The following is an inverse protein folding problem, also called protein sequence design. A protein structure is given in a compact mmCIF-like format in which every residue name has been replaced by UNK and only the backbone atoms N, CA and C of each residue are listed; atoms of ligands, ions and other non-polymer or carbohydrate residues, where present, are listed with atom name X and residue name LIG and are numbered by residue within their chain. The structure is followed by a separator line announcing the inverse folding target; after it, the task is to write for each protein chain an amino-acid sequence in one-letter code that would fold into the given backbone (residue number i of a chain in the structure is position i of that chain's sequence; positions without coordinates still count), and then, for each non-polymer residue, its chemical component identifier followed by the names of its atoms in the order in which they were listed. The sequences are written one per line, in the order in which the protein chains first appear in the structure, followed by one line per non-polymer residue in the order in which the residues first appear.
data_IF_374846722785
#
_entry.id   IF_374846722785
#
_cell.length_a   1.000
_cell.length_b   1.000
_cell.length_c   1.000
_cell.angle_alpha   90.00
_cell.angle_beta   90.00
_cell.angle_gamma   90.00
#
_symmetry.space_group_name_H-M   'P 1'
#
loop_
_entity.id
_entity.type
_entity.pdbx_description
1 polymer ?
#
# COMPACT_ATOMS: atom_id res chain seq x y z
N UNK A 1 -8.30 14.86 -19.10
CA UNK A 1 -8.14 12.99 -19.58
C UNK A 1 -7.29 12.49 -18.41
N UNK A 2 -6.00 13.21 -18.54
CA UNK A 2 -4.80 12.78 -18.18
C UNK A 2 -5.19 12.28 -16.34
N UNK A 3 -5.28 13.78 -16.02
CA UNK A 3 -5.62 13.88 -14.28
C UNK A 3 -6.83 12.50 -13.93
N UNK A 4 -7.63 12.11 -14.66
CA UNK A 4 -8.74 11.23 -14.39
C UNK A 4 -8.30 9.67 -14.89
N UNK A 5 -7.46 9.47 -15.59
CA UNK A 5 -6.63 8.70 -15.96
C UNK A 5 -6.14 7.87 -14.23
N UNK A 6 -4.97 8.65 -14.32
CA UNK A 6 -4.05 8.75 -13.19
C UNK A 6 -4.88 8.41 -11.41
N UNK A 7 -6.01 8.98 -11.37
CA UNK A 7 -6.84 8.77 -10.24
C UNK A 7 -7.63 7.65 -10.77
N UNK A 8 -8.15 7.01 -12.29
CA UNK A 8 -8.50 5.57 -12.09
C UNK A 8 -7.78 4.46 -12.15
N UNK A 9 -6.34 4.77 -12.13
CA UNK A 9 -5.14 3.98 -11.75
C UNK A 9 -5.31 3.72 -10.27
N UNK A 10 -4.95 4.99 -9.49
CA UNK A 10 -4.84 5.03 -7.89
C UNK A 10 -6.34 4.18 -7.39
N UNK A 11 -7.57 4.58 -7.83
CA UNK A 11 -8.42 3.75 -7.49
C UNK A 11 -8.74 2.85 -7.53
N UNK A 12 -8.02 1.81 -9.33
CA UNK A 12 -7.59 0.83 -9.03
C UNK A 12 -7.03 -0.19 -8.04
N UNK A 13 -5.72 0.30 -7.92
CA UNK A 13 -4.64 -0.56 -6.80
C UNK A 13 -5.72 -0.30 -5.45
N UNK A 14 -6.43 0.96 -4.88
CA UNK A 14 -7.07 0.69 -3.92
C UNK A 14 -8.00 0.19 -3.78
N UNK A 15 -8.90 -0.60 -5.25
CA UNK A 15 -10.01 -1.57 -5.28
C UNK A 15 -9.25 -2.86 -5.17
N UNK A 16 -8.18 -2.83 -5.72
CA UNK A 16 -7.58 -4.49 -5.27
C UNK A 16 -6.48 -4.67 -4.32
N UNK A 17 -6.18 -3.90 -3.59
CA UNK A 17 -5.90 -3.88 -2.29
C UNK A 17 -7.07 -4.38 -1.08
N UNK A 18 -7.78 -3.62 -1.58
CA UNK A 18 -8.99 -3.98 -0.71
C UNK A 18 -9.69 -5.87 -0.82
N UNK A 19 -10.08 -6.25 -2.00
CA UNK A 19 -9.97 -7.15 -2.03
C UNK A 19 -9.35 -8.09 -1.56
N UNK A 20 -7.76 -8.33 -2.40
CA UNK A 20 -7.00 -8.68 -1.43
C UNK A 20 -6.89 -9.25 0.11
N UNK A 21 -7.25 -7.85 0.93
CA UNK A 21 -7.64 -7.51 2.16
C UNK A 21 -8.87 -9.03 2.17
N UNK A 22 -9.97 -8.85 1.70
CA UNK A 22 -11.29 -9.75 1.61
C UNK A 22 -10.54 -11.03 1.62
N UNK A 23 -9.74 -11.49 0.81
CA UNK A 23 -9.58 -12.98 0.48
C UNK A 23 -8.68 -13.40 2.05
N UNK A 24 -7.91 -12.26 2.27
CA UNK A 24 -7.38 -12.80 3.68
C UNK A 24 -8.61 -13.27 4.71
N UNK A 25 -9.68 -12.87 4.94
CA UNK A 25 -10.68 -13.17 5.57
C UNK A 25 -11.42 -14.59 5.17
N UNK A 26 -10.73 -14.82 4.16
CA UNK A 26 -11.62 -16.66 3.73
C UNK A 26 -10.86 -17.47 3.77
N UNK A 27 -8.94 -17.25 4.57
CA UNK A 27 -8.18 -18.46 4.78
C UNK A 27 -8.50 -19.19 5.76
N UNK A 28 -8.02 -20.36 5.88
CA UNK A 28 -8.17 -20.69 6.96
C UNK A 28 -7.42 -20.33 8.12
N UNK A 29 -7.81 -20.31 9.07
CA UNK A 29 -7.08 -19.76 10.62
C UNK A 29 -6.41 -21.23 10.61
N UNK A 30 -6.70 -22.28 10.95
CA UNK A 30 -5.81 -23.05 11.47
C UNK A 30 -4.15 -23.32 10.76
N UNK A 31 -4.16 -22.79 9.54
CA UNK A 31 -2.97 -22.35 8.47
C UNK A 31 -2.15 -21.21 8.99
N UNK A 32 -1.26 -21.16 9.84
CA UNK A 32 -0.85 -20.44 10.53
C UNK A 32 0.07 -19.16 9.95
N UNK A 33 1.02 -20.42 9.28
CA UNK A 33 1.86 -20.24 8.45
C UNK A 33 1.65 -19.17 6.56
N UNK A 34 0.57 -20.23 5.77
CA UNK A 34 0.05 -19.92 5.12
C UNK A 34 -0.58 -18.41 5.20
N UNK A 35 -1.64 -17.95 6.04
CA UNK A 35 -1.94 -16.88 6.70
C UNK A 35 -0.82 -15.64 6.49
N UNK A 36 0.20 -16.71 7.03
CA UNK A 36 1.46 -15.35 7.46
C UNK A 36 1.96 -14.84 6.33
N UNK A 37 2.38 -15.91 6.01
CA UNK A 37 3.07 -15.52 3.99
C UNK A 37 2.17 -14.63 3.36
N UNK A 38 0.75 -14.62 3.56
CA UNK A 38 -0.53 -14.51 2.55
C UNK A 38 -0.40 -12.86 2.69
N UNK A 39 -0.71 -12.27 4.29
CA UNK A 39 -0.21 -11.34 5.13
C UNK A 39 0.97 -10.35 4.62
N UNK A 40 2.19 -11.41 4.54
CA UNK A 40 3.03 -10.45 4.08
C UNK A 40 2.94 -10.18 2.62
N UNK A 41 2.53 -11.08 1.66
CA UNK A 41 2.02 -10.74 0.36
C UNK A 41 1.25 -9.26 0.03
N UNK A 42 0.06 -9.25 0.89
CA UNK A 42 -0.73 -8.13 0.54
C UNK A 42 0.06 -7.05 1.39
N UNK A 43 0.60 -6.77 2.43
CA UNK A 43 0.95 -6.19 3.16
C UNK A 43 3.02 -5.31 2.01
N UNK A 44 2.97 -6.32 1.02
CA UNK A 44 4.10 -5.46 -0.26
C UNK A 44 3.53 -4.88 -0.93
N UNK A 45 2.14 -5.41 -1.38
CA UNK A 45 0.89 -4.17 -2.03
C UNK A 45 1.02 -3.25 -1.90
N UNK A 46 0.63 -3.61 -0.51
CA UNK A 46 -0.30 -1.75 0.53
C UNK A 46 1.00 -1.11 0.71
N UNK A 47 1.88 -1.56 0.70
CA UNK A 47 3.21 -0.62 1.01
C UNK A 47 3.74 0.18 -0.57
N UNK A 48 3.61 -0.39 -1.75
CA UNK A 48 4.23 0.00 -2.83
C UNK A 48 2.86 1.06 -3.26
N UNK A 49 1.68 0.37 -3.21
CA UNK A 49 0.13 1.21 -3.79
C UNK A 49 -0.09 2.55 -2.79
N UNK A 50 0.31 2.09 -1.56
CA UNK A 50 0.11 3.24 -0.97
C UNK A 50 0.89 4.68 -0.90
N UNK A 51 2.70 3.70 -1.68
CA UNK A 51 3.41 5.09 -1.39
C UNK A 51 3.21 5.28 -2.96
N UNK A 52 2.68 5.06 -3.77
CA UNK A 52 2.62 5.58 -5.14
C UNK A 52 1.09 6.48 -4.97
N UNK A 53 0.41 6.03 -4.54
CA UNK A 53 -1.17 6.92 -3.66
C UNK A 53 -1.21 8.27 -3.30
N UNK A 54 0.22 8.29 -2.22
CA UNK A 54 1.18 9.15 -1.68
C UNK A 54 1.35 9.95 -2.28
N UNK A 55 2.54 10.03 -3.58
CA UNK A 55 3.40 10.92 -4.45
C UNK A 55 1.96 11.24 -5.37
N UNK A 56 1.30 10.81 -6.26
CA UNK A 56 -0.29 11.41 -7.04
C UNK A 56 -0.68 12.39 -6.09
N UNK A 57 -1.49 11.85 -4.83
CA UNK A 57 -1.82 13.12 -4.19
C UNK A 57 -0.82 14.19 -3.60
N UNK A 58 0.12 14.21 -3.59
CA UNK A 58 0.94 15.56 -3.58
C UNK A 58 0.90 16.13 -4.81
N UNK A 59 1.49 15.34 -6.10
CA UNK A 59 0.89 16.01 -7.50
C UNK A 59 -0.30 16.22 -7.78
N UNK A 60 -1.25 15.75 -7.53
CA UNK A 60 -2.61 16.40 -7.69
C UNK A 60 -2.91 18.00 -7.11
N UNK A 61 -2.26 18.17 -6.04
CA UNK A 61 -2.12 19.45 -5.34
C UNK A 61 -1.11 20.48 -5.59
N UNK A 62 -0.14 19.87 -6.82
CA UNK A 62 1.11 20.75 -6.92
C UNK A 62 1.53 21.70 -5.82
N UNK A 63 2.28 22.38 -5.83
CA UNK A 63 3.74 23.19 -4.71
C UNK A 63 2.60 23.03 -3.46
N UNK A 64 1.87 23.15 -2.98
CA UNK A 64 0.87 23.36 -1.62
C UNK A 64 0.38 22.01 -1.73
N UNK A 65 0.67 20.89 -2.27
CA UNK A 65 0.76 19.46 -1.62
C UNK A 65 1.68 19.06 -0.38
N UNK A 66 2.89 19.61 -0.58
CA UNK A 66 3.81 19.63 0.61
C UNK A 66 3.41 20.44 1.67
N UNK A 67 2.58 21.24 1.96
CA UNK A 67 2.39 22.36 3.07
C UNK A 67 1.58 21.92 3.91
N UNK A 68 1.76 22.06 5.15
CA UNK A 68 1.58 21.18 6.50
C UNK A 68 0.10 21.78 6.33
N UNK A 69 -0.35 23.29 5.65
CA UNK A 69 -2.31 23.41 5.51
C UNK A 69 -2.93 22.51 4.61
N UNK A 70 -2.70 21.45 4.48
CA UNK A 70 -3.38 20.55 3.46
C UNK A 70 -3.46 18.99 4.13
N UNK A 71 -4.30 18.66 4.42
CA UNK A 71 -4.35 17.12 4.97
C UNK A 71 -3.19 16.19 4.02
N UNK A 72 -3.12 16.35 2.95
CA UNK A 72 -2.12 15.63 2.34
C UNK A 72 -1.52 15.18 2.30
N UNK A 73 -0.42 16.52 3.16
CA UNK A 73 1.18 16.21 3.25
C UNK A 73 1.33 15.20 4.46
N UNK A 74 -0.05 15.71 5.61
CA UNK A 74 0.36 14.50 6.53
C UNK A 74 0.09 13.14 6.42
N UNK A 75 -1.02 13.09 5.36
CA UNK A 75 -1.15 11.75 4.96
C UNK A 75 -0.26 11.02 4.36
N UNK A 76 0.42 11.74 3.49
CA UNK A 76 1.31 11.25 2.72
C UNK A 76 2.43 11.06 3.58
N UNK A 77 2.75 11.67 4.39
CA UNK A 77 4.13 11.08 5.64
C UNK A 77 3.67 9.84 6.60
N UNK A 78 2.30 9.37 6.76
CA UNK A 78 1.46 8.52 7.34
C UNK A 78 1.97 7.64 6.21
N UNK A 79 1.95 7.33 5.17
CA UNK A 79 2.01 6.29 4.07
C UNK A 79 3.16 6.07 4.25
N UNK A 80 4.42 7.19 3.96
CA UNK A 80 5.65 6.75 3.72
C UNK A 80 5.74 5.89 4.87
N UNK A 81 5.40 6.22 6.30
CA UNK A 81 5.75 5.38 7.78
C UNK A 81 5.24 3.88 7.44
N UNK A 82 3.62 3.97 7.23
CA UNK A 82 2.91 2.61 6.69
C UNK A 82 3.80 1.61 6.10
N UNK A 83 4.52 2.25 4.84
CA UNK A 83 4.87 1.45 3.72
C UNK A 83 6.42 1.03 4.26
N UNK A 84 6.86 1.13 5.55
CA UNK A 84 8.57 0.47 6.19
C UNK A 84 8.01 -0.04 7.96
N UNK A 85 7.02 0.50 8.15
CA UNK A 85 6.68 -0.30 9.67
C UNK A 85 5.90 -1.98 9.35
N UNK A 86 5.84 -2.82 9.66
CA UNK A 86 7.26 -3.03 10.65
C UNK A 86 8.90 -3.63 10.19
N UNK A 87 8.37 -3.41 8.66
CA UNK A 87 9.53 -3.94 7.89
C UNK A 87 9.36 -3.28 6.63
N UNK A 88 10.19 -3.80 5.67
CA UNK A 88 9.80 -2.31 4.32
C UNK A 88 9.02 -3.76 3.90
N UNK A 89 8.39 -2.98 2.00
CA UNK A 89 8.20 -3.84 1.10
C UNK A 89 8.86 -4.62 0.50
N UNK A 90 9.89 -4.83 0.43
CA UNK A 90 10.96 -5.60 0.19
C UNK A 90 11.12 -7.13 0.69
N UNK A 91 11.35 -6.66 2.18
CA UNK A 91 11.45 -7.42 3.55
C UNK A 91 9.76 -8.85 3.59
N UNK A 92 8.87 -7.92 2.73
CA UNK A 92 7.48 -8.39 3.30
C UNK A 92 7.26 -9.74 1.76
N UNK A 93 7.73 -8.75 0.83
CA UNK A 93 7.73 -9.90 -0.61
C UNK A 93 8.43 -10.67 -0.20
N UNK A 94 10.34 -10.83 -0.08
CA UNK A 94 10.85 -11.62 0.61
C UNK A 94 9.93 -13.05 1.28
N UNK A 95 9.43 -12.63 2.19
CA UNK A 95 8.44 -13.30 3.41
C UNK A 95 7.47 -13.76 2.67
N UNK A 96 6.66 -13.25 1.66
CA UNK A 96 5.77 -13.79 1.05
C UNK A 96 6.41 -14.89 0.01
N UNK A 97 7.35 -15.16 -0.69
CA UNK A 97 7.97 -15.66 -1.75
C UNK A 97 8.50 -16.74 -1.11
N UNK A 98 8.82 -16.77 0.42
CA UNK A 98 9.53 -17.91 1.38
C UNK A 98 11.10 -17.91 1.06
N UNK A 99 11.32 -16.62 0.29
CA UNK A 99 13.35 -16.37 0.48
C UNK A 99 13.72 -15.92 1.57
N UNK A 100 14.47 -16.79 2.31
CA UNK A 100 15.27 -16.61 3.72
C UNK A 100 16.57 -15.71 3.06
N UNK A 101 16.42 -14.54 3.33
CA UNK A 101 17.51 -13.51 3.52
C UNK A 101 17.66 -13.51 5.28
#
# INVERSE_FOLDING_TARGET
QALQHRMVEQYVAIDQLRSLIMRLTLLNNDATEELGKMIAGVRAFAAEAGTALGHEAIQLHGGMGVSEEVIVATGHKRLMMLARYPYSSERAMDIYAGAHA
#
